data_IF_314452342838
#
_entry.id   IF_314452342838
#
_cell.length_a   1.000
_cell.length_b   1.000
_cell.length_c   1.000
_cell.angle_alpha   90.00
_cell.angle_beta   90.00
_cell.angle_gamma   90.00
#
_symmetry.space_group_name_H-M   'P 1'
#
loop_
_entity.id
_entity.type
_entity.pdbx_description
1 polymer ?
#
# COMPACT_ATOMS: atom_id res chain seq x y z
N UNK A 1 -13.52 22.42 0.72
CA UNK A 1 -12.41 22.51 2.06
C UNK A 1 -11.50 20.91 1.19
N UNK A 2 -12.33 19.88 0.86
CA UNK A 2 -11.61 19.10 0.30
C UNK A 2 -10.71 19.05 -0.92
N UNK A 3 -10.81 20.25 -1.55
CA UNK A 3 -10.01 19.97 -3.04
C UNK A 3 -8.64 20.31 -2.28
N UNK A 4 -8.35 21.18 -1.09
CA UNK A 4 -7.08 21.88 -0.89
C UNK A 4 -6.52 20.92 -0.37
N UNK A 5 -6.76 19.68 0.38
CA UNK A 5 -6.37 18.89 0.61
C UNK A 5 -5.72 17.45 0.14
N UNK A 6 -6.29 17.27 -1.08
CA UNK A 6 -6.16 16.30 -2.04
C UNK A 6 -4.78 17.10 -3.01
N UNK A 7 -4.65 18.24 -2.96
CA UNK A 7 -3.47 18.83 -3.64
C UNK A 7 -2.60 18.93 -2.80
N UNK A 8 -2.15 19.10 -1.42
CA UNK A 8 -1.31 19.61 -0.81
C UNK A 8 -1.14 17.92 -0.41
N UNK A 9 -1.66 16.72 -0.89
CA UNK A 9 -0.64 15.29 -0.29
C UNK A 9 -0.63 14.91 -1.81
N UNK A 10 -1.44 15.46 -2.92
CA UNK A 10 -0.34 15.16 -4.41
C UNK A 10 1.37 16.12 -4.17
N UNK A 11 0.98 17.13 -4.11
CA UNK A 11 2.12 17.47 -3.84
C UNK A 11 3.18 17.31 -3.41
N UNK A 12 3.50 16.83 -1.48
CA UNK A 12 4.12 16.35 -0.90
C UNK A 12 4.36 14.93 -1.54
N UNK A 13 3.85 14.03 -1.99
CA UNK A 13 4.48 12.78 -2.27
C UNK A 13 5.07 13.41 -3.89
N UNK A 14 4.53 14.44 -4.77
CA UNK A 14 5.67 14.78 -5.48
C UNK A 14 7.44 15.33 -5.26
N UNK A 15 6.80 15.67 -4.15
CA UNK A 15 7.87 16.48 -3.42
C UNK A 15 9.00 15.49 -3.15
N UNK A 16 8.28 14.53 -2.39
CA UNK A 16 9.29 13.53 -1.54
C UNK A 16 10.05 12.83 -2.97
N UNK A 17 8.97 12.46 -3.29
CA UNK A 17 9.65 11.63 -4.83
C UNK A 17 10.79 11.92 -5.60
N UNK A 18 10.66 13.59 -5.89
CA UNK A 18 11.73 14.22 -6.15
C UNK A 18 12.91 14.49 -5.21
N UNK A 19 12.88 14.42 -4.28
CA UNK A 19 13.71 14.71 -2.95
C UNK A 19 14.68 13.19 -3.46
N UNK A 20 14.05 11.98 -3.34
CA UNK A 20 14.64 10.74 -2.99
C UNK A 20 15.37 10.41 -4.54
N UNK A 21 15.04 10.95 -6.02
CA UNK A 21 15.58 10.54 -6.84
C UNK A 21 16.87 10.10 -6.95
N UNK A 22 17.54 11.80 -6.84
CA UNK A 22 19.60 11.56 -6.90
C UNK A 22 19.73 10.50 -6.01
N UNK A 23 19.72 10.28 -5.41
CA UNK A 23 19.66 9.25 -3.78
C UNK A 23 19.99 7.94 -4.61
N UNK A 24 18.76 7.59 -5.51
CA UNK A 24 18.11 6.13 -5.86
C UNK A 24 18.96 6.26 -7.22
N UNK A 25 18.99 7.59 -7.85
CA UNK A 25 19.75 7.13 -9.06
C UNK A 25 21.49 6.63 -8.79
N UNK A 26 22.09 7.33 -7.67
CA UNK A 26 23.44 6.80 -7.41
C UNK A 26 23.40 5.48 -7.07
N UNK A 27 22.64 4.95 -5.84
CA UNK A 27 22.40 3.56 -4.87
C UNK A 27 22.22 2.72 -5.76
N UNK A 28 20.54 2.65 -6.61
CA UNK A 28 20.01 1.36 -6.94
C UNK A 28 20.75 1.68 -8.54
N UNK A 29 20.52 2.46 -8.84
CA UNK A 29 20.41 2.76 -10.73
C UNK A 29 21.97 2.36 -11.02
N UNK A 30 22.63 3.19 -10.19
CA UNK A 30 24.18 2.76 -10.66
C UNK A 30 24.87 1.42 -10.29
N UNK A 31 24.41 0.46 -9.30
CA UNK A 31 25.06 -0.46 -8.83
C UNK A 31 24.00 -1.69 -9.58
N UNK A 32 24.52 -3.04 -9.78
CA UNK A 32 24.06 -4.23 -10.38
C UNK A 32 22.74 -4.63 -9.42
N UNK A 33 21.62 -4.52 -10.32
CA UNK A 33 20.05 -5.23 -9.64
C UNK A 33 20.37 -6.09 -8.43
N UNK A 34 20.44 -5.37 -7.26
CA UNK A 34 20.53 -6.87 -6.39
C UNK A 34 18.70 -7.06 -5.87
N UNK A 35 17.89 -8.30 -5.54
CA UNK A 35 16.65 -8.41 -5.24
C UNK A 35 16.30 -7.28 -4.09
N UNK A 36 16.85 -6.87 -3.22
CA UNK A 36 16.26 -6.19 -3.05
C UNK A 36 15.67 -4.48 -3.07
N UNK A 37 16.36 -4.30 -4.20
CA UNK A 37 16.79 -2.73 -5.06
C UNK A 37 15.60 -3.08 -6.06
N UNK A 38 15.46 -4.36 -6.32
CA UNK A 38 14.00 -4.47 -7.60
C UNK A 38 12.68 -4.61 -6.50
N UNK A 39 13.09 -4.67 -5.04
CA UNK A 39 11.56 -4.57 -4.63
C UNK A 39 11.48 -3.51 -4.06
N UNK A 40 12.24 -2.44 -3.57
CA UNK A 40 12.40 -1.41 -3.55
C UNK A 40 12.16 -0.39 -4.71
N UNK A 41 12.09 -0.78 -5.84
CA UNK A 41 11.61 0.10 -7.20
C UNK A 41 10.18 -0.19 -7.36
N UNK A 42 9.62 -1.63 -6.95
CA UNK A 42 8.72 -2.37 -7.45
C UNK A 42 7.32 -1.42 -6.23
N UNK A 43 8.11 -1.00 -5.28
CA UNK A 43 7.22 -0.53 -3.68
C UNK A 43 6.78 0.78 -4.25
N UNK A 44 8.12 1.77 -5.08
CA UNK A 44 8.06 3.02 -5.13
C UNK A 44 6.99 3.56 -6.35
N UNK A 45 7.07 2.30 -7.45
CA UNK A 45 6.19 3.03 -8.39
C UNK A 45 4.98 2.42 -8.64
N UNK A 46 4.93 1.16 -7.66
CA UNK A 46 2.98 0.73 -7.36
C UNK A 46 2.04 1.50 -7.40
N UNK A 47 2.11 2.37 -6.64
CA UNK A 47 1.11 3.76 -6.21
C UNK A 47 0.96 4.47 -7.32
N UNK A 48 1.27 4.63 -8.28
CA UNK A 48 1.41 5.33 -9.54
C UNK A 48 0.47 4.11 -10.70
N UNK A 49 1.23 3.02 -10.67
CA UNK A 49 0.20 1.79 -11.31
C UNK A 49 -1.01 1.74 -10.81
N UNK A 50 -1.43 1.85 -9.55
CA UNK A 50 -2.88 1.37 -8.88
C UNK A 50 -3.64 3.03 -9.20
N UNK A 51 -3.13 3.93 -9.31
CA UNK A 51 -3.71 5.24 -9.74
C UNK A 51 -4.45 5.22 -10.93
N UNK A 52 -2.96 5.03 -12.10
CA UNK A 52 -3.26 4.81 -13.38
C UNK A 52 -4.60 3.65 -13.55
N UNK A 53 -4.38 2.52 -13.04
CA UNK A 53 -5.86 1.45 -13.24
C UNK A 53 -6.69 2.04 -13.00
N UNK A 54 -6.98 2.44 -11.11
CA UNK A 54 -8.26 3.01 -11.00
C UNK A 54 -8.86 4.03 -11.97
N UNK A 55 -7.94 4.82 -12.64
CA UNK A 55 -8.67 5.97 -13.51
C UNK A 55 -9.50 4.97 -14.82
N UNK A 56 -8.66 4.01 -15.24
CA UNK A 56 -8.64 3.36 -16.48
C UNK A 56 -9.94 2.48 -16.55
N UNK A 57 -10.19 1.83 -15.29
CA UNK A 57 -11.25 0.89 -14.92
C UNK A 57 -12.93 1.46 -14.96
N UNK A 58 -12.98 2.30 -15.54
CA UNK A 58 -14.17 3.26 -15.62
C UNK A 58 -15.26 2.39 -16.91
N UNK A 59 -14.47 1.17 -17.36
CA UNK A 59 -15.77 0.56 -18.44
C UNK A 59 -15.97 -0.93 -18.20
N UNK A 60 -17.21 -1.11 -17.75
CA UNK A 60 -18.17 -2.48 -18.00
C UNK A 60 -17.13 -3.86 -17.02
N UNK A 61 -16.30 -3.68 -16.86
CA UNK A 61 -15.32 -5.24 -16.10
C UNK A 61 -14.85 -4.71 -14.83
N UNK A 62 -15.85 -4.28 -13.70
CA UNK A 62 -15.09 -2.93 -12.87
C UNK A 62 -14.87 -4.15 -11.65
N UNK A 63 -15.39 -5.07 -11.48
CA UNK A 63 -15.25 -5.67 -10.14
C UNK A 63 -13.71 -6.98 -10.11
N UNK A 64 -13.77 -7.39 -11.36
CA UNK A 64 -13.12 -8.48 -12.00
C UNK A 64 -11.58 -7.70 -11.62
N UNK A 65 -11.17 -6.41 -12.28
CA UNK A 65 -9.78 -5.64 -12.03
C UNK A 65 -9.86 -5.00 -10.64
N UNK A 66 -10.46 -4.79 -10.09
CA UNK A 66 -10.55 -4.50 -8.69
C UNK A 66 -10.20 -5.47 -7.76
N UNK A 67 -11.05 -6.62 -8.25
CA UNK A 67 -10.60 -7.95 -7.49
C UNK A 67 -9.06 -8.09 -7.59
N UNK A 68 -8.57 -8.30 -8.77
CA UNK A 68 -7.27 -8.86 -9.40
C UNK A 68 -5.74 -7.59 -8.37
N UNK A 69 -6.49 -6.32 -8.51
CA UNK A 69 -5.32 -5.26 -7.93
C UNK A 69 -5.58 -5.22 -6.59
N UNK A 70 -6.71 -5.79 -5.88
CA UNK A 70 -6.29 -6.36 -3.89
C UNK A 70 -5.78 -7.11 -3.97
N UNK A 71 -5.71 -8.06 -4.74
CA UNK A 71 -4.94 -9.42 -4.83
C UNK A 71 -3.83 -8.97 -5.02
N UNK A 72 -3.36 -9.17 -6.04
CA UNK A 72 -1.97 -8.16 -6.29
C UNK A 72 -0.88 -7.51 -5.11
N UNK A 73 -1.42 -6.41 -4.28
CA UNK A 73 -1.25 -5.57 -3.27
C UNK A 73 -1.12 -6.39 -2.33
N UNK A 74 -1.97 -7.73 -2.10
CA UNK A 74 -2.21 -7.93 -0.68
C UNK A 74 -0.48 -8.97 -1.11
N UNK A 75 -0.60 -9.99 -1.86
CA UNK A 75 0.34 -10.84 -2.71
C UNK A 75 1.74 -10.08 -2.29
N UNK A 76 2.22 -8.73 -2.61
CA UNK A 76 3.02 -8.01 -2.38
C UNK A 76 3.16 -7.52 -1.20
N UNK A 77 2.21 -6.64 -0.30
CA UNK A 77 3.02 -6.69 1.16
C UNK A 77 3.11 -7.58 1.79
N UNK A 78 2.67 -8.77 1.81
CA UNK A 78 3.48 -9.86 2.14
C UNK A 78 4.65 -10.08 2.05
N UNK A 79 5.16 -10.31 0.46
CA UNK A 79 6.37 -10.30 0.25
C UNK A 79 7.60 -9.16 1.07
N UNK A 80 6.95 -8.42 0.95
CA UNK A 80 7.53 -6.99 1.91
C UNK A 80 8.15 -7.49 2.80
N UNK A 81 6.97 -7.70 3.37
CA UNK A 81 6.84 -7.76 5.13
C UNK A 81 7.98 -9.09 5.42
N UNK A 82 8.11 -10.30 4.92
CA UNK A 82 8.73 -11.40 5.07
C UNK A 82 10.04 -10.80 4.94
N UNK A 83 10.39 -10.41 3.59
CA UNK A 83 11.30 -10.34 3.16
C UNK A 83 12.61 -8.50 4.11
N UNK A 84 11.93 -7.72 5.06
CA UNK A 84 12.11 -6.73 6.12
C UNK A 84 12.44 -7.56 7.47
N UNK A 85 11.33 -8.32 7.60
CA UNK A 85 11.75 -8.75 8.93
C UNK A 85 12.41 -10.36 9.05
N UNK A 86 12.86 -11.10 7.82
CA UNK A 86 13.42 -11.85 7.85
C UNK A 86 15.13 -11.38 7.84
N UNK A 87 15.31 -10.39 7.09
CA UNK A 87 16.84 -9.64 7.47
C UNK A 87 17.04 -9.40 9.04
N UNK A 88 16.38 -8.97 9.51
CA UNK A 88 16.23 -9.00 10.78
C UNK A 88 16.51 -9.89 11.88
N UNK A 89 16.02 -11.41 11.55
CA UNK A 89 15.75 -12.35 12.48
C UNK A 89 16.41 -13.82 12.18
N UNK A 90 17.29 -13.75 11.68
CA UNK A 90 18.72 -14.56 11.76
C UNK A 90 18.45 -16.15 11.55
N UNK A 91 17.15 -15.87 10.64
CA UNK A 91 16.55 -17.24 10.14
C UNK A 91 15.58 -17.78 11.00
N UNK A 92 15.48 -17.32 12.27
CA UNK A 92 13.79 -17.78 13.35
C UNK A 92 12.17 -18.02 12.29
N UNK A 93 11.94 -19.08 11.64
CA UNK A 93 11.00 -19.87 11.24
C UNK A 93 9.54 -19.17 11.98
N UNK A 94 9.45 -19.63 13.93
CA UNK A 94 8.84 -19.53 14.48
C UNK A 94 8.24 -18.41 14.56
N UNK A 95 9.05 -17.20 14.80
CA UNK A 95 8.76 -16.01 15.08
C UNK A 95 8.01 -15.21 13.67
N UNK A 96 8.92 -15.43 12.36
CA UNK A 96 8.31 -15.38 11.32
C UNK A 96 6.89 -15.78 10.95
N UNK A 97 6.36 -16.52 11.64
CA UNK A 97 5.05 -17.05 11.10
C UNK A 97 4.42 -16.33 12.23
N UNK A 98 4.88 -16.18 13.69
CA UNK A 98 3.93 -15.32 14.67
C UNK A 98 3.22 -13.61 14.28
N UNK A 99 4.17 -13.20 13.14
CA UNK A 99 4.38 -11.84 12.65
C UNK A 99 3.38 -11.81 11.42
N UNK A 100 3.05 -13.16 10.27
CA UNK A 100 2.56 -13.48 9.65
C UNK A 100 1.12 -13.21 10.22
N UNK A 101 0.25 -13.91 11.21
CA UNK A 101 -0.75 -14.24 11.97
C UNK A 101 -1.38 -12.89 12.43
N UNK A 102 -0.05 -12.14 12.96
CA UNK A 102 -0.44 -10.79 13.23
C UNK A 102 -1.00 -9.91 12.10
N UNK A 103 0.27 -9.97 10.51
CA UNK A 103 -0.67 -9.36 9.78
C UNK A 103 -1.91 -9.67 9.23
N UNK A 104 -2.13 -10.68 8.88
CA UNK A 104 -3.41 -11.24 8.73
C UNK A 104 -4.74 -10.59 9.79
N UNK A 105 -4.32 -10.90 10.92
CA UNK A 105 -5.89 -10.18 12.21
C UNK A 105 -6.14 -8.92 11.96
N UNK A 106 -4.66 -8.07 11.20
CA UNK A 106 -5.08 -6.84 10.97
C UNK A 106 -5.62 -6.17 9.57
N UNK A 107 -5.28 -7.17 9.01
CA UNK A 107 -5.10 -6.89 7.07
C UNK A 107 -6.50 -7.86 6.97
N UNK A 108 -7.22 -8.54 7.65
CA UNK A 108 -8.46 -8.69 7.00
C UNK A 108 -9.68 -7.61 6.94
N UNK A 109 -9.67 -7.39 8.70
CA UNK A 109 -10.22 -6.30 8.55
C UNK A 109 -10.44 -5.23 8.08
N UNK A 110 -9.54 -4.29 7.32
CA UNK A 110 -9.17 -3.24 6.35
C UNK A 110 -9.47 -4.03 5.37
N UNK A 111 -9.64 -5.17 4.60
CA UNK A 111 -9.65 -5.64 3.28
C UNK A 111 -11.62 -5.55 3.55
N UNK A 112 -12.31 -6.02 4.77
CA UNK A 112 -13.49 -5.70 4.82
C UNK A 112 -14.12 -4.38 4.85
N UNK A 113 -13.22 -3.90 5.63
CA UNK A 113 -13.86 -2.17 5.38
C UNK A 113 -13.69 -1.39 3.96
N UNK A 114 -12.99 -1.94 3.52
CA UNK A 114 -12.38 -1.16 1.97
C UNK A 114 -13.48 -1.88 0.85
N UNK A 115 -13.57 -3.11 1.06
CA UNK A 115 -14.74 -3.56 0.37
C UNK A 115 -15.99 -3.35 0.56
N UNK A 116 -16.58 -3.15 1.33
CA UNK A 116 -18.04 -2.29 2.29
C UNK A 116 -17.83 -0.45 1.76
N UNK A 117 -16.87 0.10 1.94
CA UNK A 117 -16.32 1.31 1.38
C UNK A 117 -16.11 1.22 -0.49
N UNK A 118 -15.68 0.76 -1.39
CA UNK A 118 -15.92 0.28 -2.11
C UNK A 118 -16.97 0.22 -3.22
N UNK A 119 -17.93 -0.64 -2.61
CA UNK A 119 -19.23 -1.36 -2.91
C UNK A 119 -20.05 0.35 -2.29
N UNK A 120 -20.02 0.65 -0.87
CA UNK A 120 -20.64 2.38 -0.74
C UNK A 120 -20.59 3.10 -2.07
N UNK A 121 -19.27 3.67 -2.83
CA UNK A 121 -19.31 4.50 -3.69
C UNK A 121 -20.20 4.07 -4.77
N UNK A 122 -21.22 5.42 -4.77
CA UNK A 122 -22.46 5.26 -6.13
C UNK A 122 -21.36 6.26 -6.99
N UNK A 123 -21.10 5.81 -8.31
CA UNK A 123 -21.20 6.58 -9.33
C UNK A 123 -22.37 7.74 -9.75
N UNK A 124 -22.05 8.24 -9.23
CA UNK A 124 -22.90 9.65 -9.35
C UNK A 124 -22.70 10.89 -10.88
N UNK A 125 -21.65 11.10 -11.13
CA UNK A 125 -21.43 11.75 -12.27
C UNK A 125 -20.64 11.11 -13.60
N UNK A 126 -21.36 11.34 -14.80
CA UNK A 126 -20.69 10.90 -15.76
C UNK A 126 -19.45 12.22 -16.32
N UNK A 127 -18.04 11.40 -16.57
CA UNK A 127 -17.20 12.28 -16.52
C UNK A 127 -17.60 13.52 -17.87
N UNK A 128 -16.87 14.64 -17.88
CA UNK A 128 -17.18 15.63 -18.98
C UNK A 128 -16.38 15.07 -20.10
N UNK A 129 -15.42 13.69 -20.14
CA UNK A 129 -14.56 13.53 -20.89
C UNK A 129 -14.90 11.84 -21.30
N UNK A 130 -15.12 11.31 -22.31
CA UNK A 130 -15.87 9.87 -22.40
C UNK A 130 -14.30 9.16 -22.44
N UNK A 131 -13.68 8.96 -22.14
CA UNK A 131 -12.08 8.64 -21.65
C UNK A 131 -12.21 8.45 -20.29
N UNK A 132 -12.71 9.00 -19.63
CA UNK A 132 -12.01 8.66 -18.30
C UNK A 132 -13.40 8.25 -17.26
N UNK A 133 -13.15 7.40 -16.39
CA UNK A 133 -13.66 6.48 -15.79
C UNK A 133 -15.01 7.39 -14.95
N UNK A 134 -16.04 7.20 -14.24
CA UNK A 134 -16.69 7.72 -13.38
C UNK A 134 -16.18 8.39 -12.13
N UNK A 135 -16.25 9.62 -12.14
CA UNK A 135 -15.56 10.69 -10.78
C UNK A 135 -17.09 9.89 -9.69
N UNK A 136 -15.47 9.45 -8.50
CA UNK A 136 -16.22 8.69 -7.50
C UNK A 136 -16.61 10.20 -5.94
N UNK A 137 -17.78 10.46 -6.03
CA UNK A 137 -17.75 11.89 -4.90
C UNK A 137 -18.56 12.02 -4.14
N UNK A 138 -18.52 10.35 -3.27
CA UNK A 138 -19.00 10.11 -2.34
C UNK A 138 -18.58 8.84 -1.38
N UNK A 139 -18.75 8.83 -0.45
CA UNK A 139 -18.24 7.67 0.49
C UNK A 139 -18.14 7.81 1.68
N UNK A 140 -18.28 6.39 2.63
CA UNK A 140 -18.76 6.57 3.94
C UNK A 140 -17.07 7.21 4.34
N UNK A 141 -17.47 8.14 5.65
CA UNK A 141 -16.19 8.22 6.73
C UNK A 141 -15.24 6.83 7.62
N UNK A 142 -15.63 5.68 6.87
CA UNK A 142 -15.46 4.48 7.44
C UNK A 142 -13.87 4.18 7.50
N UNK A 143 -13.47 5.12 6.46
CA UNK A 143 -11.74 5.25 6.36
C UNK A 143 -10.67 5.59 7.32
N UNK A 144 -11.22 6.03 8.21
CA UNK A 144 -10.42 6.74 9.35
C UNK A 144 -10.00 5.29 10.23
N UNK A 145 -11.03 4.00 10.27
CA UNK A 145 -10.89 2.82 10.85
C UNK A 145 -9.80 2.42 10.06
N UNK A 146 -9.12 2.02 8.86
CA UNK A 146 -8.54 1.66 8.24
C UNK A 146 -6.83 2.08 8.81
N UNK A 147 -6.98 3.13 8.91
CA UNK A 147 -5.94 4.54 9.54
C UNK A 147 -5.81 3.86 10.96
N UNK A 148 -7.00 3.75 12.37
CA UNK A 148 -6.23 3.08 13.07
C UNK A 148 -5.66 1.84 13.31
N UNK A 149 -6.35 0.86 12.33
CA UNK A 149 -6.02 -0.17 12.22
C UNK A 149 -4.28 -0.29 11.51
N UNK A 150 -3.71 0.65 10.76
CA UNK A 150 -2.48 0.48 10.14
C UNK A 150 -1.41 1.16 11.41
N UNK A 151 -2.34 2.07 12.43
CA UNK A 151 -1.07 2.41 13.07
C UNK A 151 -0.88 1.47 14.35
N UNK A 152 -2.21 0.46 14.55
CA UNK A 152 -1.83 -0.23 15.40
C UNK A 152 -0.76 -1.26 14.91
N UNK A 153 -0.78 -1.87 13.66
CA UNK A 153 0.07 -2.63 12.98
C UNK A 153 1.11 -2.22 12.85
N UNK A 154 1.69 -0.89 12.52
CA UNK A 154 3.38 -0.56 12.52
C UNK A 154 3.17 -0.31 14.11
N UNK A 155 2.86 -0.24 15.03
CA UNK A 155 3.32 -0.49 16.76
C UNK A 155 3.99 -1.86 17.00
N UNK A 156 2.98 -2.62 16.40
CA UNK A 156 3.51 -3.81 16.77
C UNK A 156 4.39 -4.53 16.20
N UNK A 157 4.72 -4.33 14.75
CA UNK A 157 5.85 -4.58 14.08
C UNK A 157 7.08 -4.30 14.91
N UNK A 158 7.05 -2.60 15.15
CA UNK A 158 8.27 -1.92 15.84
C UNK A 158 8.37 -2.89 17.30
N UNK A 159 7.27 -2.71 18.03
CA UNK A 159 7.12 -3.70 19.11
C UNK A 159 8.35 -5.32 19.19
N UNK A 160 7.11 -6.00 18.43
CA UNK A 160 8.19 -7.09 17.54
C UNK A 160 9.31 -7.26 17.18
N UNK A 161 10.40 -6.55 16.72
CA UNK A 161 11.57 -5.76 16.32
C UNK A 161 12.53 -5.53 17.33
N UNK A 162 11.67 -4.93 18.12
CA UNK A 162 12.85 -4.53 19.44
C UNK A 162 12.48 -5.44 20.15
N UNK A 163 11.72 -6.55 20.22
CA UNK A 163 12.09 -7.66 21.33
C UNK A 163 13.11 -8.61 20.85
N UNK A 164 12.63 -8.67 19.81
CA UNK A 164 13.98 -9.72 19.25
C UNK A 164 15.43 -9.42 19.10
N UNK A 165 15.85 -7.65 18.85
CA UNK A 165 16.98 -6.77 19.05
C UNK A 165 17.37 -7.40 20.32
N UNK A 166 16.52 -7.07 21.38
CA UNK A 166 17.11 -7.62 22.79
C UNK A 166 17.24 -8.87 22.94
N UNK A 167 16.52 -9.90 22.28
CA UNK A 167 16.73 -10.95 22.91
C UNK A 167 18.03 -11.99 22.12
N UNK A 168 18.75 -10.93 21.11
CA UNK A 168 19.87 -11.64 20.39
C UNK A 168 21.20 -10.88 21.08
N UNK A 169 21.09 -10.12 21.97
CA UNK A 169 22.21 -9.69 23.21
C UNK A 169 22.35 -10.60 24.14
#
# INVERSE_FOLDING_TARGET
MFENQTVSSAVLFLYDWVLMLPVELDVVWSKKLQPLNVLYIVQRYMPFVDTVAILFTGKDNELIYRYLMLNVRYVYTIVVLTIRTWAFWRNDIRMTIGLVIFFLGCWAPNLYIMHLYLQSQACKQPSPLPEIGCVILGGKSILFLCWVILMVYEAGEFTFNLFSSVASH
#
